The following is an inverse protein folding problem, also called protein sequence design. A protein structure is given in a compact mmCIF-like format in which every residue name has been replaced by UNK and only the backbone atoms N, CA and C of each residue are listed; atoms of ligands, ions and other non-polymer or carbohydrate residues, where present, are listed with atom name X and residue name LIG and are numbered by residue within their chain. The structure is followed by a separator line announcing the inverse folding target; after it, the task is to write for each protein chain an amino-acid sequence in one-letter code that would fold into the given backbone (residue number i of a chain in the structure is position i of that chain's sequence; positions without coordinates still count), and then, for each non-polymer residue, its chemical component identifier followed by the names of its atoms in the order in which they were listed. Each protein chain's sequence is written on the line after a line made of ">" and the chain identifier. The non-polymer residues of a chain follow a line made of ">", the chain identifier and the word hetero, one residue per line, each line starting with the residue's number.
data_IF_915924422429
#
_entry.id   IF_915924422429
#
_cell.length_a   1.000
_cell.length_b   1.000
_cell.length_c   1.000
_cell.angle_alpha   90.00
_cell.angle_beta   90.00
_cell.angle_gamma   90.00
#
_symmetry.space_group_name_H-M   'P 1'
#
loop_
_entity.id
_entity.type
_entity.pdbx_description
1 polymer ?
#
# COMPACT_ATOMS: atom_id res chain seq x y z
N UNK A 1 -18.98 79.55 29.09
CA UNK A 1 -18.82 77.50 28.69
C UNK A 1 -19.43 76.98 28.00
N UNK A 2 -19.12 77.02 26.65
CA UNK A 2 -19.68 76.38 25.73
C UNK A 2 -17.95 75.53 24.91
N UNK A 3 -17.87 74.52 25.08
CA UNK A 3 -16.52 73.76 23.90
C UNK A 3 -17.20 72.89 23.03
N UNK A 4 -16.93 73.50 21.79
CA UNK A 4 -17.05 72.86 20.86
C UNK A 4 -16.44 71.78 20.28
N UNK A 5 -17.20 70.38 20.60
CA UNK A 5 -15.74 68.94 20.32
C UNK A 5 -16.34 68.91 18.63
N UNK A 6 -15.15 68.96 18.09
CA UNK A 6 -15.84 68.38 16.78
C UNK A 6 -15.71 66.32 16.64
N UNK A 7 -16.70 66.09 15.77
CA UNK A 7 -16.84 64.59 15.60
C UNK A 7 -15.26 64.03 14.85
N UNK A 8 -15.07 62.99 15.43
CA UNK A 8 -14.32 61.77 14.70
C UNK A 8 -15.07 60.74 13.68
N UNK A 9 -14.46 60.99 12.94
CA UNK A 9 -14.84 59.85 11.11
C UNK A 9 -14.42 58.70 12.00
N UNK A 10 -15.24 57.84 12.20
CA UNK A 10 -15.15 56.02 11.95
C UNK A 10 -15.04 55.82 10.53
N UNK A 11 -14.06 55.34 10.28
CA UNK A 11 -13.89 54.11 8.79
C UNK A 11 -14.56 53.10 9.18
N UNK A 12 -15.24 52.83 8.29
CA UNK A 12 -15.51 51.42 7.71
C UNK A 12 -15.16 50.64 7.08
N UNK A 13 -14.13 49.49 6.89
CA UNK A 13 -13.28 48.60 6.16
C UNK A 13 -14.54 47.71 6.31
N UNK A 14 -15.13 47.46 4.82
CA UNK A 14 -15.92 46.52 4.72
C UNK A 14 -15.05 45.29 4.13
N UNK A 15 -14.72 44.16 4.86
CA UNK A 15 -14.28 42.79 4.87
C UNK A 15 -14.90 42.27 3.42
N UNK A 16 -14.33 42.34 2.20
CA UNK A 16 -14.75 41.21 1.14
C UNK A 16 -14.17 39.38 1.54
N UNK A 17 -14.99 39.21 1.96
CA UNK A 17 -14.60 37.62 2.02
C UNK A 17 -14.24 37.16 0.60
N UNK A 18 -13.51 37.12 0.08
CA UNK A 18 -13.53 35.80 -1.64
C UNK A 18 -13.05 34.66 -0.99
N UNK A 19 -14.47 33.61 -1.00
CA UNK A 19 -14.05 32.55 -1.04
C UNK A 19 -13.85 31.68 -2.66
N UNK A 20 -12.35 31.33 -2.21
CA UNK A 20 -12.12 31.02 -3.30
C UNK A 20 -12.10 29.63 -3.14
N UNK A 21 -13.40 28.93 -3.84
CA UNK A 21 -13.14 27.06 -3.79
C UNK A 21 -12.02 26.94 -4.61
N UNK A 22 -10.75 26.59 -4.08
CA UNK A 22 -9.91 25.51 -4.82
C UNK A 22 -10.34 24.66 -4.44
N UNK A 23 -10.64 23.58 -5.62
CA UNK A 23 -10.92 22.19 -6.02
C UNK A 23 -9.53 21.81 -6.14
N UNK A 24 -9.28 21.82 -5.56
CA UNK A 24 -7.44 21.05 -4.91
C UNK A 24 -7.37 19.23 -5.81
N UNK A 25 -6.55 19.62 -6.79
CA UNK A 25 -6.10 18.42 -7.59
C UNK A 25 -5.38 17.74 -5.81
N UNK A 26 -5.91 16.42 -5.76
CA UNK A 26 -5.23 15.56 -4.49
C UNK A 26 -3.81 15.70 -5.00
N UNK A 27 -2.40 16.20 -4.42
CA UNK A 27 -1.16 15.78 -4.80
C UNK A 27 -1.23 14.49 -4.03
N UNK A 28 -0.58 13.40 -5.36
CA UNK A 28 0.32 12.59 -4.53
C UNK A 28 1.02 12.61 -3.18
N UNK A 29 0.89 12.15 -2.35
CA UNK A 29 2.08 12.20 -1.09
C UNK A 29 2.53 10.51 -1.07
N UNK A 30 4.40 10.85 -0.73
CA UNK A 30 4.84 9.63 -0.77
C UNK A 30 4.42 8.08 -0.44
N UNK A 31 3.33 7.96 -0.39
CA UNK A 31 2.24 7.10 -0.27
C UNK A 31 1.98 5.57 -1.07
N UNK A 32 2.03 6.13 -2.28
CA UNK A 32 2.06 5.67 -3.78
C UNK A 32 3.39 4.58 -4.25
N UNK A 33 3.24 3.38 -4.16
CA UNK A 33 3.54 2.15 -4.39
C UNK A 33 3.41 1.64 -5.18
N UNK A 34 4.39 0.21 -5.58
CA UNK A 34 3.67 -0.74 -6.71
C UNK A 34 4.33 -2.26 -6.12
N UNK A 35 3.51 -3.23 -6.23
CA UNK A 35 3.85 -4.49 -5.85
C UNK A 35 3.94 -5.14 -7.06
N UNK A 36 5.87 -5.43 -7.57
CA UNK A 36 6.03 -5.82 -8.83
C UNK A 36 6.93 -7.11 -8.77
N UNK A 37 6.74 -8.13 -9.51
CA UNK A 37 7.70 -8.90 -9.47
C UNK A 37 9.02 -8.81 -10.41
N UNK A 38 10.05 -9.86 -10.03
CA UNK A 38 11.05 -9.82 -10.83
C UNK A 38 10.70 -9.40 -12.08
N UNK A 39 11.19 -7.95 -12.42
CA UNK A 39 11.34 -7.56 -14.34
C UNK A 39 12.80 -7.08 -14.53
N UNK A 40 13.07 -7.80 -15.33
CA UNK A 40 14.42 -7.45 -16.44
C UNK A 40 14.69 -6.04 -16.25
N UNK A 41 15.59 -5.05 -17.02
CA UNK A 41 16.15 -3.68 -17.10
C UNK A 41 14.67 -3.30 -17.33
N UNK A 42 13.53 -3.87 -17.80
CA UNK A 42 12.24 -3.55 -18.04
C UNK A 42 11.44 -2.90 -16.59
N UNK A 43 12.22 -3.16 -15.32
CA UNK A 43 11.59 -2.86 -14.62
C UNK A 43 11.74 -1.43 -14.09
N UNK A 44 13.14 -0.94 -13.98
CA UNK A 44 13.14 0.35 -13.99
C UNK A 44 12.59 1.16 -15.05
N UNK A 45 12.19 0.73 -15.99
CA UNK A 45 11.17 1.54 -17.18
C UNK A 45 9.91 1.77 -16.34
N UNK A 46 9.02 0.32 -16.01
CA UNK A 46 8.07 0.15 -15.80
C UNK A 46 7.96 1.06 -14.30
N UNK A 47 9.00 0.80 -13.04
CA UNK A 47 8.75 1.94 -12.06
C UNK A 47 8.36 3.48 -12.51
N UNK A 48 9.38 3.74 -13.19
CA UNK A 48 9.73 5.48 -13.54
C UNK A 48 8.32 5.71 -14.43
N UNK A 49 7.92 5.24 -14.75
CA UNK A 49 6.58 5.50 -15.60
C UNK A 49 5.31 5.71 -14.85
N UNK A 50 4.89 4.85 -14.05
CA UNK A 50 4.18 4.87 -13.03
C UNK A 50 4.18 6.15 -11.61
N UNK A 51 5.53 6.60 -11.87
CA UNK A 51 5.80 8.04 -10.31
C UNK A 51 5.32 7.48 -9.63
N UNK A 52 5.89 6.47 -8.86
CA UNK A 52 6.01 5.73 -7.65
C UNK A 52 6.88 5.75 -6.65
N UNK A 53 6.26 6.12 -5.60
CA UNK A 53 7.74 6.62 -4.53
C UNK A 53 8.40 5.47 -4.07
N UNK A 54 7.91 4.02 -4.11
CA UNK A 54 8.30 2.87 -3.41
C UNK A 54 8.00 1.61 -4.21
N UNK A 55 8.70 0.42 -3.89
CA UNK A 55 7.60 -0.36 -4.62
C UNK A 55 8.74 -2.03 -3.60
N UNK A 56 8.30 -3.18 -3.51
CA UNK A 56 8.44 -4.34 -3.14
C UNK A 56 8.16 -5.38 -4.31
N UNK A 57 8.90 -6.57 -4.27
CA UNK A 57 8.52 -7.55 -5.13
C UNK A 57 8.87 -9.02 -4.35
N UNK A 58 8.25 -8.94 -3.37
CA UNK A 58 8.09 -10.21 -2.64
C UNK A 58 9.71 -11.23 -2.55
N UNK A 59 10.49 -10.07 -2.61
CA UNK A 59 12.04 -10.71 -1.79
C UNK A 59 13.03 -10.68 -1.44
N UNK A 60 13.64 -10.50 -0.67
CA UNK A 60 14.72 -9.78 0.43
C UNK A 60 16.06 -8.72 -0.96
N UNK A 61 15.68 -9.13 -1.80
CA UNK A 61 16.63 -8.00 -2.48
C UNK A 61 15.69 -7.20 -3.82
N UNK A 62 15.95 -6.34 -4.04
CA UNK A 62 15.78 -5.61 -5.20
C UNK A 62 15.85 -6.50 -6.54
N UNK A 63 15.24 -5.77 -7.86
CA UNK A 63 15.32 -6.96 -8.80
C UNK A 63 16.30 -6.33 -10.05
N UNK A 64 16.90 -4.81 -9.39
CA UNK A 64 17.56 -4.55 -10.20
C UNK A 64 18.62 -3.67 -9.25
N UNK A 65 19.83 -3.51 -9.33
CA UNK A 65 20.96 -2.69 -8.24
C UNK A 65 21.10 -1.14 -8.98
N UNK A 66 20.12 -0.84 -10.07
CA UNK A 66 20.20 0.81 -10.71
C UNK A 66 18.67 1.05 -10.69
N UNK A 67 17.58 1.03 -9.71
CA UNK A 67 16.37 1.64 -9.08
C UNK A 67 16.78 3.15 -8.23
N UNK A 68 16.86 3.97 -8.91
CA UNK A 68 16.53 4.66 -8.08
C UNK A 68 15.27 5.10 -7.11
N UNK A 69 14.60 3.80 -7.14
CA UNK A 69 13.21 4.25 -6.68
C UNK A 69 13.34 3.03 -5.23
N UNK A 70 12.91 3.36 -4.19
CA UNK A 70 12.70 2.75 -2.83
C UNK A 70 12.36 1.73 -2.77
N UNK A 71 13.08 0.32 -2.48
CA UNK A 71 12.95 -0.91 -2.57
C UNK A 71 12.49 -1.16 -0.85
N UNK A 72 11.30 -2.13 -0.73
CA UNK A 72 11.11 -2.73 0.62
C UNK A 72 11.31 -4.06 0.66
N UNK A 73 12.03 -4.68 1.22
CA UNK A 73 12.37 -6.26 1.44
C UNK A 73 11.68 -6.84 2.08
N UNK A 74 10.80 -7.95 1.56
CA UNK A 74 9.76 -9.21 1.69
C UNK A 74 9.96 -10.19 2.41
N UNK A 75 10.50 -10.60 3.56
CA UNK A 75 10.75 -11.84 4.29
C UNK A 75 9.47 -13.04 3.59
N UNK A 76 9.31 -13.57 2.77
CA UNK A 76 8.07 -14.26 2.20
C UNK A 76 7.60 -15.26 3.39
N UNK A 77 8.57 -15.31 3.92
CA UNK A 77 8.22 -16.84 4.61
C UNK A 77 8.34 -18.61 4.29
N UNK A 78 8.86 -18.98 3.41
CA UNK A 78 8.94 -19.91 3.07
C UNK A 78 10.05 -20.69 3.65
N UNK A 79 9.89 -21.99 3.94
CA UNK A 79 10.45 -22.44 4.95
C UNK A 79 12.17 -22.48 4.72
N UNK A 80 12.73 -22.77 5.39
CA UNK A 80 14.34 -22.45 5.36
C UNK A 80 14.82 -20.93 4.69
N UNK A 81 13.89 -20.13 5.02
CA UNK A 81 14.32 -18.66 4.13
C UNK A 81 14.98 -17.82 5.41
N UNK A 82 14.67 -17.87 6.87
CA UNK A 82 15.53 -17.45 7.71
C UNK A 82 17.19 -18.04 7.63
N UNK A 83 17.34 -19.49 6.95
CA UNK A 83 18.61 -19.11 7.42
C UNK A 83 19.79 -18.55 5.69
N UNK A 84 19.12 -18.47 4.92
CA UNK A 84 19.28 -17.64 3.85
C UNK A 84 19.57 -16.48 4.70
N UNK A 85 18.60 -15.61 5.03
CA UNK A 85 18.64 -14.33 5.66
C UNK A 85 19.90 -14.01 6.70
N UNK A 86 20.64 -15.19 7.52
CA UNK A 86 21.65 -15.16 8.51
C UNK A 86 22.55 -15.01 8.25
N UNK A 87 22.58 -16.01 6.95
CA UNK A 87 23.85 -15.85 6.18
C UNK A 87 24.14 -14.65 5.01
N UNK A 88 23.22 -14.28 4.56
CA UNK A 88 23.40 -12.79 3.63
C UNK A 88 23.60 -11.59 4.34
N UNK A 89 22.63 -11.15 5.25
CA UNK A 89 23.08 -9.98 6.28
C UNK A 89 23.24 -8.82 5.38
N UNK A 90 21.89 -8.97 4.14
CA UNK A 90 21.85 -7.53 3.32
C UNK A 90 21.72 -5.94 4.38
N UNK A 91 22.34 -5.08 3.61
CA UNK A 91 21.84 -4.02 3.72
C UNK A 91 20.03 -3.91 3.92
N UNK A 92 19.44 -3.45 4.89
CA UNK A 92 18.01 -3.73 4.58
C UNK A 92 17.57 -2.58 4.63
N UNK A 93 16.71 -2.16 3.60
CA UNK A 93 15.41 -0.65 4.68
C UNK A 93 15.46 -0.71 6.02
N UNK A 94 14.91 0.12 6.58
CA UNK A 94 15.13 0.32 8.31
C UNK A 94 13.37 -0.15 8.09
N UNK A 95 12.73 -0.94 7.22
CA UNK A 95 11.35 -1.37 7.12
C UNK A 95 11.43 -2.53 6.68
N UNK A 96 10.75 -4.13 7.04
CA UNK A 96 10.74 -5.64 6.73
C UNK A 96 9.46 -5.89 6.49
N UNK A 97 8.98 -6.30 5.58
CA UNK A 97 7.31 -6.93 4.96
C UNK A 97 7.83 -8.22 5.61
N UNK A 98 7.18 -8.75 6.84
CA UNK A 98 7.43 -10.11 6.77
C UNK A 98 6.05 -10.93 6.48
N UNK A 99 5.92 -12.36 6.06
CA UNK A 99 5.20 -13.35 5.99
C UNK A 99 3.77 -13.18 4.97
N UNK A 100 4.18 -13.48 3.79
CA UNK A 100 3.23 -13.45 2.21
C UNK A 100 1.38 -14.25 2.81
N UNK A 101 0.52 -13.93 3.21
CA UNK A 101 -0.45 -14.48 3.46
C UNK A 101 -0.39 -16.00 4.17
N UNK A 102 -0.01 -16.58 4.92
CA UNK A 102 0.48 -17.29 5.60
C UNK A 102 -0.55 -18.49 6.00
N UNK A 103 -1.60 -17.28 6.53
CA UNK A 103 -2.95 -18.18 6.06
C UNK A 103 -3.71 -19.25 5.12
N UNK A 104 -2.89 -18.75 3.86
CA UNK A 104 -2.96 -19.68 2.39
C UNK A 104 -2.40 -20.86 2.45
N UNK A 105 -2.27 -22.19 2.28
CA UNK A 105 -1.83 -23.31 1.53
C UNK A 105 -1.13 -22.89 0.36
N UNK A 106 -1.38 -21.93 -0.52
CA UNK A 106 -0.45 -21.88 -2.00
C UNK A 106 0.11 -20.70 -1.41
N UNK A 107 0.46 -20.51 -0.42
CA UNK A 107 1.40 -19.51 -0.42
C UNK A 107 2.47 -19.53 1.00
N UNK A 108 2.72 -18.32 2.18
CA UNK A 108 3.91 -18.77 2.78
C UNK A 108 3.61 -19.77 3.66
N UNK A 109 1.89 -19.85 4.05
CA UNK A 109 1.11 -21.26 4.40
C UNK A 109 1.99 -21.85 6.23
N UNK A 110 2.17 -20.55 6.84
CA UNK A 110 2.96 -20.72 7.97
C UNK A 110 1.74 -21.38 9.58
N UNK A 111 2.12 -21.98 10.19
CA UNK A 111 1.57 -21.61 11.77
C UNK A 111 1.48 -20.09 12.25
N UNK A 112 0.69 -19.57 13.47
CA UNK A 112 1.59 -18.90 14.65
C UNK A 112 2.37 -19.10 15.00
N UNK A 113 2.71 -20.41 15.50
CA UNK A 113 3.80 -20.96 16.24
C UNK A 113 4.88 -21.01 15.37
N UNK A 114 5.12 -21.35 14.46
CA UNK A 114 6.11 -21.14 13.39
C UNK A 114 6.59 -19.38 12.98
N UNK A 115 5.78 -19.05 12.64
CA UNK A 115 5.56 -17.50 12.85
C UNK A 115 6.40 -16.83 14.27
N UNK A 116 5.72 -16.96 15.27
CA UNK A 116 6.29 -16.45 16.40
C UNK A 116 7.26 -16.95 17.01
N UNK A 117 7.84 -18.16 16.62
CA UNK A 117 8.94 -19.06 17.22
C UNK A 117 10.33 -18.25 15.95
N UNK A 118 10.36 -17.95 14.83
CA UNK A 118 11.22 -17.14 14.35
C UNK A 118 11.22 -15.52 14.17
N UNK A 119 10.30 -15.42 15.05
CA UNK A 119 10.21 -13.39 15.20
C UNK A 119 11.63 -13.13 16.22
N UNK A 120 12.16 -13.48 17.01
CA UNK A 120 13.01 -12.92 17.60
C UNK A 120 14.40 -12.58 16.77
N UNK A 121 14.30 -14.08 15.84
CA UNK A 121 15.48 -13.81 14.74
C UNK A 121 15.47 -12.62 14.04
N UNK A 122 14.25 -12.52 13.99
CA UNK A 122 13.72 -11.66 12.11
C UNK A 122 14.03 -10.14 12.78
N UNK A 123 13.39 -9.92 14.09
CA UNK A 123 13.65 -8.45 15.09
C UNK A 123 15.18 -8.00 15.07
N UNK A 124 15.73 -8.65 14.89
CA UNK A 124 17.55 -8.34 14.80
C UNK A 124 18.09 -7.63 13.51
N UNK A 125 17.16 -7.93 12.32
CA UNK A 125 17.95 -7.73 10.66
C UNK A 125 16.90 -6.52 10.73
N UNK A 126 15.99 -6.00 11.36
CA UNK A 126 15.06 -4.15 10.76
C UNK A 126 14.93 -3.77 12.08
N UNK A 127 14.68 -2.52 11.41
CA UNK A 127 14.47 -1.32 12.14
C UNK A 127 12.96 -1.17 12.28
N UNK A 128 11.88 -1.23 11.93
CA UNK A 128 10.55 -1.46 11.46
C UNK A 128 10.34 -2.81 10.70
N UNK A 129 9.05 -3.65 11.17
CA UNK A 129 8.60 -4.83 11.02
C UNK A 129 7.25 -4.54 11.05
N UNK A 130 6.70 -5.06 9.55
CA UNK A 130 5.06 -5.49 9.45
C UNK A 130 4.66 -6.93 10.58
N UNK A 131 3.77 -6.32 10.61
CA UNK A 131 2.43 -8.01 11.02
C UNK A 131 2.80 -8.52 9.80
N UNK A 132 2.34 -9.83 9.84
CA UNK A 132 2.07 -11.10 8.38
C UNK A 132 0.85 -10.30 7.84
N UNK A 133 1.42 -10.32 6.60
CA UNK A 133 0.46 -9.84 5.46
C UNK A 133 -0.80 -10.85 5.35
N UNK A 134 -1.48 -11.65 6.30
CA UNK A 134 -2.66 -12.00 6.06
C UNK A 134 -3.22 -12.12 5.03
N UNK A 135 -3.93 -13.19 4.33
CA UNK A 135 -5.13 -13.18 3.51
C UNK A 135 -6.45 -12.76 3.63
N UNK A 136 -6.46 -13.44 4.68
CA UNK A 136 -7.92 -13.22 5.65
C UNK A 136 -7.54 -12.40 6.85
N UNK A 137 -7.36 -11.16 7.26
CA UNK A 137 -7.02 -10.40 8.14
C UNK A 137 -8.49 -10.41 9.25
N UNK A 138 -9.15 -10.93 9.07
CA UNK A 138 -10.23 -10.88 9.96
C UNK A 138 -10.67 -12.71 10.67
N UNK A 139 -10.07 -13.30 10.04
CA UNK A 139 -10.10 -14.84 10.04
C UNK A 139 -8.81 -14.86 11.57
N UNK A 140 -9.33 -16.23 12.21
CA UNK A 140 -9.01 -16.90 13.26
C UNK A 140 -7.24 -16.59 13.29
N UNK A 141 -6.50 -16.94 12.17
CA UNK A 141 -4.97 -17.21 12.04
C UNK A 141 -4.55 -15.41 12.95
N UNK A 142 -5.11 -14.66 11.75
CA UNK A 142 -4.79 -12.93 11.97
C UNK A 142 -4.61 -12.73 13.22
N UNK A 143 -6.17 -13.43 14.17
CA UNK A 143 -6.38 -12.72 15.37
C UNK A 143 -5.62 -13.86 16.65
N UNK A 144 -5.31 -14.52 16.59
CA UNK A 144 -4.49 -15.33 17.28
C UNK A 144 -3.05 -14.97 17.37
N UNK A 145 -2.14 -14.27 16.22
CA UNK A 145 -1.20 -14.12 16.14
C UNK A 145 -1.33 -12.54 16.85
N UNK A 146 -1.91 -11.93 16.31
CA UNK A 146 -2.47 -10.00 16.06
C UNK A 146 -2.45 -10.65 18.56
N UNK A 147 -2.85 -11.02 19.01
CA UNK A 147 -3.47 -11.60 20.78
C UNK A 147 -1.69 -11.79 21.16
N UNK A 148 -1.32 -13.00 20.41
CA UNK A 148 -0.12 -13.74 21.34
C UNK A 148 0.98 -12.62 20.65
N UNK A 149 1.65 -12.05 20.09
CA UNK A 149 2.12 -10.66 20.13
C UNK A 149 1.94 -9.62 20.61
N UNK A 150 1.25 -9.02 20.94
CA UNK A 150 0.11 -8.31 22.18
C UNK A 150 0.89 -8.91 23.71
N UNK A 151 0.46 -10.04 23.68
CA UNK A 151 0.93 -10.49 25.07
C UNK A 151 2.11 -10.80 25.28
N UNK A 152 3.00 -11.00 24.06
CA UNK A 152 4.58 -11.49 24.26
C UNK A 152 5.32 -10.17 24.59
N UNK A 153 4.32 -8.63 24.00
CA UNK A 153 5.44 -7.05 23.50
C UNK A 153 6.06 -7.14 22.85
N UNK A 154 6.10 -8.06 21.65
CA UNK A 154 6.88 -8.12 19.87
C UNK A 154 6.61 -6.58 19.59
N UNK A 155 7.33 -5.97 19.22
CA UNK A 155 7.32 -5.15 18.36
C UNK A 155 6.40 -5.49 16.77
N UNK A 156 5.51 -4.94 16.73
CA UNK A 156 5.17 -4.84 14.93
C UNK A 156 4.41 -3.21 15.47
N UNK A 157 5.36 -2.71 14.08
CA UNK A 157 4.88 -1.34 13.42
C UNK A 157 4.19 -0.96 12.62
N UNK A 158 3.89 -2.32 11.28
CA UNK A 158 2.74 -1.85 10.69
C UNK A 158 1.98 -2.53 10.41
N UNK A 159 0.98 -2.76 10.28
CA UNK A 159 -0.05 -3.97 9.32
C UNK A 159 -0.11 -3.70 7.86
N UNK A 160 0.21 -4.49 7.57
CA UNK A 160 0.45 -4.82 5.87
C UNK A 160 -0.85 -5.33 5.96
N UNK A 161 -1.58 -5.08 4.49
CA UNK A 161 -2.88 -5.34 4.10
C UNK A 161 -2.96 -6.02 2.71
N UNK A 162 -3.88 -6.88 2.38
CA UNK A 162 -4.01 -7.53 0.98
C UNK A 162 -5.46 -7.49 0.86
N UNK A 163 -6.27 -6.35 -0.66
CA UNK A 163 -7.27 -6.40 -0.83
C UNK A 163 -7.70 -7.13 -2.32
N UNK A 164 -8.25 -7.55 -2.65
CA UNK A 164 -8.80 -8.07 -4.12
C UNK A 164 -10.29 -8.38 -4.01
N UNK A 165 -10.61 -7.13 -4.72
CA UNK A 165 -12.66 -7.27 -4.32
C UNK A 165 -13.35 -6.70 -5.94
N UNK A 166 -14.44 -6.54 -5.83
CA UNK A 166 -15.37 -5.81 -6.88
C UNK A 166 -15.07 -4.27 -6.75
N UNK A 167 -15.28 -3.80 -7.99
CA UNK A 167 -14.82 -2.14 -7.71
C UNK A 167 -15.50 -1.35 -6.99
N UNK A 168 -15.59 -1.69 -5.71
CA UNK A 168 -16.65 -1.00 -4.79
C UNK A 168 -15.73 -0.55 -3.96
N UNK A 169 -15.87 0.99 -3.98
CA UNK A 169 -14.50 1.89 -3.42
C UNK A 169 -15.30 1.88 -1.71
N UNK A 170 -16.31 1.95 -1.35
CA UNK A 170 -16.80 2.35 -0.61
C UNK A 170 -16.59 0.82 0.74
N UNK A 171 -16.84 -0.19 -0.18
CA UNK A 171 -16.16 -1.56 0.50
C UNK A 171 -14.86 -1.62 0.77
N UNK A 172 -14.21 -1.30 -0.40
CA UNK A 172 -12.58 -1.00 0.26
C UNK A 172 -12.34 -0.10 1.41
N UNK A 173 -12.71 0.96 1.41
CA UNK A 173 -12.51 1.74 2.07
C UNK A 173 -13.08 1.55 3.67
N UNK A 174 -14.33 0.76 3.84
CA UNK A 174 -14.92 0.50 5.03
C UNK A 174 -13.99 -0.74 6.05
N UNK A 175 -14.11 -1.43 4.66
CA UNK A 175 -12.60 -2.57 5.40
C UNK A 175 -11.18 -2.12 6.05
N UNK A 176 -10.77 -0.98 5.26
CA UNK A 176 -9.61 -0.42 5.46
C UNK A 176 -9.92 -0.06 6.66
N UNK A 177 -11.10 0.59 7.37
CA UNK A 177 -11.44 1.35 8.30
C UNK A 177 -11.62 0.33 9.38
N UNK A 178 -12.38 -0.64 9.19
CA UNK A 178 -12.47 -1.80 10.44
C UNK A 178 -11.23 -2.25 10.85
N UNK A 179 -10.53 -2.73 9.83
CA UNK A 179 -8.56 -3.37 10.47
C UNK A 179 -8.14 -2.63 10.99
N UNK A 180 -8.17 -1.13 10.42
CA UNK A 180 -7.67 0.13 11.88
C UNK A 180 -8.00 -0.01 13.36
N UNK A 181 -9.61 0.28 12.90
CA UNK A 181 -10.32 -0.01 14.27
C UNK A 181 -10.14 -0.94 14.84
N UNK A 182 -9.72 -2.12 14.43
CA UNK A 182 -9.65 -3.44 14.94
C UNK A 182 -7.89 -3.96 15.91
N UNK A 183 -7.30 -3.22 14.80
CA UNK A 183 -5.76 -3.41 15.53
C UNK A 183 -5.18 -2.23 15.83
N UNK A 184 -5.08 -1.09 15.87
CA UNK A 184 -4.67 0.27 15.70
C UNK A 184 -3.08 0.28 15.72
N UNK A 185 -2.85 0.11 14.21
CA UNK A 185 -1.76 -0.13 13.74
C UNK A 185 -1.55 0.81 12.79
N UNK A 186 -1.12 1.86 12.26
CA UNK A 186 -0.21 2.15 11.17
C UNK A 186 -0.63 1.02 9.84
N UNK A 187 -0.87 1.22 8.89
CA UNK A 187 -1.83 0.60 7.88
C UNK A 187 -0.55 0.69 6.41
N UNK A 188 -0.11 -0.18 6.00
CA UNK A 188 0.67 -0.22 4.47
C UNK A 188 -0.06 -1.42 3.63
N UNK A 189 -0.88 -1.07 2.84
CA UNK A 189 -1.67 -1.30 2.04
C UNK A 189 -0.41 -2.59 0.86
N UNK A 190 -0.19 -3.58 1.15
CA UNK A 190 0.73 -3.99 0.44
C UNK A 190 0.78 -4.56 -0.80
N UNK A 191 -1.22 -4.86 -1.34
CA UNK A 191 -1.45 -5.23 -2.38
C UNK A 191 -3.16 -5.34 -2.45
N UNK A 192 -3.26 -4.12 -3.52
CA UNK A 192 -4.75 -4.28 -3.89
C UNK A 192 -4.82 -4.25 -5.49
N UNK A 193 -5.93 -4.90 -5.98
CA UNK A 193 -6.20 -4.76 -7.43
C UNK A 193 -7.92 -5.01 -7.32
N UNK A 194 -8.48 -4.48 -8.05
CA UNK A 194 -9.91 -4.99 -8.40
C UNK A 194 -9.58 -6.55 -9.10
N UNK A 195 -10.69 -7.29 -8.37
CA UNK A 195 -10.53 -8.89 -8.70
C UNK A 195 -12.04 -9.72 -8.99
N UNK A 196 -12.24 -10.52 -9.98
CA UNK A 196 -13.21 -10.95 -10.14
C UNK A 196 -12.62 -12.84 -10.14
N UNK A 197 -13.65 -13.00 -8.81
CA UNK A 197 -12.84 -14.45 -7.97
C UNK A 197 -14.56 -15.61 -8.95
N UNK A 198 -15.06 -15.01 -9.53
CA UNK A 198 -15.89 -15.49 -10.18
C UNK A 198 -15.59 -16.27 -11.45
N UNK A 199 -15.28 -14.81 -12.16
CA UNK A 199 -13.77 -15.66 -13.34
C UNK A 199 -13.00 -16.79 -13.14
N UNK A 200 -12.05 -16.71 -12.12
CA UNK A 200 -11.11 -17.92 -11.59
C UNK A 200 -11.97 -19.10 -11.32
N UNK A 201 -12.91 -18.55 -10.86
CA UNK A 201 -14.04 -20.13 -9.95
C UNK A 201 -14.01 -20.53 -10.87
N UNK A 202 -15.00 -20.34 -12.05
CA UNK A 202 -16.09 -20.73 -13.07
C UNK A 202 -15.31 -20.61 -14.58
N UNK A 203 -14.21 -20.33 -14.40
CA UNK A 203 -13.24 -20.30 -16.06
C UNK A 203 -14.54 -19.42 -17.43
N UNK A 204 -15.04 -18.21 -16.48
CA UNK A 204 -15.41 -16.83 -17.39
C UNK A 204 -14.58 -16.05 -17.37
N UNK A 205 -15.28 -15.12 -18.45
CA UNK A 205 -14.27 -13.81 -18.32
C UNK A 205 -14.69 -12.79 -17.34
N UNK A 206 -14.18 -11.67 -17.06
CA UNK A 206 -14.06 -11.02 -16.01
C UNK A 206 -15.21 -10.26 -16.22
N UNK A 207 -16.01 -10.24 -15.17
CA UNK A 207 -17.25 -9.34 -15.53
C UNK A 207 -17.14 -7.97 -15.46
N UNK A 208 -15.85 -7.21 -14.99
CA UNK A 208 -15.86 -5.82 -14.66
C UNK A 208 -14.54 -5.36 -15.65
N UNK A 209 -14.92 -4.43 -16.17
CA UNK A 209 -14.00 -3.78 -17.46
C UNK A 209 -12.67 -2.44 -16.54
N UNK A 210 -12.28 -2.27 -17.73
CA UNK A 210 -10.98 -0.97 -17.35
C UNK A 210 -11.87 0.32 -16.73
N UNK A 211 -12.93 0.99 -17.31
CA UNK A 211 -13.93 1.75 -16.86
C UNK A 211 -13.56 1.44 -15.96
N UNK A 212 -14.36 0.37 -14.82
CA UNK A 212 -15.02 -0.12 -13.77
C UNK A 212 -13.45 0.18 -12.54
N UNK A 213 -11.96 -0.14 -13.28
CA UNK A 213 -11.05 -0.07 -12.17
C UNK A 213 -10.59 0.93 -12.16
N UNK A 214 -10.89 1.93 -13.12
CA UNK A 214 -10.20 3.43 -13.54
C UNK A 214 -11.38 4.21 -12.63
N UNK A 215 -12.77 3.76 -12.26
CA UNK A 215 -13.40 4.74 -11.47
C UNK A 215 -13.15 4.52 -10.13
N UNK A 216 -12.83 2.99 -9.65
CA UNK A 216 -12.28 2.32 -8.32
C UNK A 216 -10.85 3.23 -8.22
N UNK A 217 -10.41 3.51 -8.69
CA UNK A 217 -8.86 4.29 -8.99
C UNK A 217 -9.29 5.54 -8.31
N UNK A 218 -9.71 6.23 -9.04
CA UNK A 218 -10.07 7.82 -9.03
C UNK A 218 -10.49 8.02 -7.69
N UNK A 219 -11.92 7.27 -6.94
CA UNK A 219 -12.29 7.13 -5.69
C UNK A 219 -11.63 7.16 -4.71
N UNK A 220 -10.62 6.04 -4.55
CA UNK A 220 -9.88 5.58 -3.68
C UNK A 220 -8.74 5.76 -3.31
N UNK A 221 -7.93 6.33 -4.17
CA UNK A 221 -6.68 6.63 -3.78
C UNK A 221 -6.54 8.48 -3.29
N UNK A 222 -7.33 8.67 -3.70
CA UNK A 222 -7.65 10.40 -2.80
C UNK A 222 -7.60 10.16 -1.26
N UNK A 223 -8.64 9.15 -1.24
CA UNK A 223 -8.94 8.33 0.27
C UNK A 223 -8.37 8.11 1.14
N UNK A 224 -7.24 7.25 0.23
CA UNK A 224 -5.98 6.65 1.01
C UNK A 224 -4.78 7.66 1.24
N UNK A 225 -4.57 8.59 0.78
CA UNK A 225 -4.04 9.98 1.15
C UNK A 225 -4.33 10.75 1.58
N UNK A 226 -5.54 11.36 2.34
CA UNK A 226 -6.39 11.88 3.30
C UNK A 226 -6.57 10.97 4.49
N UNK A 227 -6.26 9.36 4.59
CA UNK A 227 -6.16 8.61 5.71
C UNK A 227 -4.96 9.08 6.12
N UNK A 228 -5.02 9.43 7.23
CA UNK A 228 -3.43 9.73 8.27
C UNK A 228 -2.92 8.02 9.01
N UNK A 229 -3.50 7.15 8.90
CA UNK A 229 -2.85 5.79 9.40
C UNK A 229 -2.97 4.91 8.20
N UNK A 230 -3.05 5.34 7.08
CA UNK A 230 -2.79 5.22 5.63
C UNK A 230 -1.21 5.64 5.21
N UNK A 231 -0.28 4.51 5.47
CA UNK A 231 1.24 5.18 5.31
C UNK A 231 1.82 4.97 4.39
N UNK A 232 0.96 3.77 3.61
CA UNK A 232 1.85 3.36 1.96
C UNK A 232 0.59 2.61 1.08
N UNK A 233 0.84 3.08 0.39
CA UNK A 233 -0.09 1.65 -0.60
C UNK A 233 0.25 1.27 -2.20
N UNK A 234 -0.16 0.10 -2.33
CA UNK A 234 0.73 -0.84 -3.56
C UNK A 234 -0.40 -1.36 -4.69
N UNK A 235 -0.86 -0.80 -5.54
CA UNK A 235 -1.27 -1.47 -6.51
C UNK A 235 -0.54 -2.97 -7.10
N UNK A 236 -1.25 -4.04 -7.20
CA UNK A 236 -0.61 -5.17 -7.83
C UNK A 236 -0.10 -5.01 -8.96
N UNK A 237 0.77 -5.03 -9.43
CA UNK A 237 1.15 -5.46 -11.18
C UNK A 237 0.83 -7.14 -11.04
N UNK A 238 -0.24 -7.04 -11.39
CA UNK A 238 -0.53 -8.73 -12.04
C UNK A 238 0.11 -9.54 -12.75
N UNK A 239 0.04 -10.96 -12.80
CA UNK A 239 0.34 -11.35 -14.43
C UNK A 239 -0.54 -11.01 -15.24
N UNK A 240 -0.37 -11.15 -16.41
CA UNK A 240 -1.44 -11.02 -17.40
C UNK A 240 -2.16 -11.65 -18.04
N UNK A 241 -1.67 -13.13 -17.56
CA UNK A 241 -2.57 -14.55 -17.69
C UNK A 241 -3.60 -14.80 -16.66
N UNK A 242 -3.85 -13.81 -15.53
CA UNK A 242 -4.64 -14.02 -14.82
C UNK A 242 -6.29 -13.53 -15.07
N UNK A 243 -6.99 -13.76 -15.49
CA UNK A 243 -8.24 -13.62 -16.14
C UNK A 243 -9.03 -12.91 -14.89
N UNK A 244 -8.69 -13.32 -13.86
CA UNK A 244 -9.92 -12.77 -12.28
C UNK A 244 -8.79 -10.97 -12.29
N UNK A 245 -7.63 -10.66 -12.76
CA UNK A 245 -7.06 -9.29 -12.84
C UNK A 245 -6.88 -8.96 -14.02
N UNK A 246 -7.42 -9.29 -14.87
CA UNK A 246 -7.10 -8.35 -16.51
C UNK A 246 -7.71 -7.02 -16.46
N UNK A 247 -8.64 -6.53 -15.90
CA UNK A 247 -9.17 -5.74 -16.20
C UNK A 247 -8.35 -4.75 -15.16
N UNK A 248 -7.38 -5.19 -14.11
CA UNK A 248 -6.37 -4.43 -13.67
C UNK A 248 -4.79 -4.62 -13.69
N UNK A 249 -4.57 -4.81 -14.79
CA UNK A 249 -3.42 -4.89 -15.24
C UNK A 249 -2.76 -2.99 -15.75
N UNK A 250 -2.01 -3.14 -14.72
CA UNK A 250 -1.09 -1.50 -15.14
C UNK A 250 -0.20 -1.42 -16.40
N UNK A 251 0.15 -2.71 -16.98
CA UNK A 251 1.25 -2.73 -18.23
C UNK A 251 0.66 -4.38 -18.98
N UNK A 252 0.37 -3.91 -20.83
CA UNK A 252 0.35 -4.44 -21.32
C UNK A 252 1.06 -5.90 -21.92
N UNK A 253 1.01 -6.60 -22.68
CA UNK A 253 2.38 -7.70 -22.94
C UNK A 253 3.27 -6.83 -23.35
N UNK A 254 3.27 -5.61 -23.86
CA UNK A 254 4.27 -5.52 -24.60
C UNK A 254 4.71 -4.48 -23.63
N UNK A 255 4.72 -3.82 -22.49
CA UNK A 255 5.04 -3.22 -21.45
C UNK A 255 4.74 -1.76 -21.55
N UNK A 256 3.74 -1.55 -22.44
CA UNK A 256 2.92 -0.16 -22.36
C UNK A 256 1.96 -0.14 -21.21
N UNK A 257 2.17 1.07 -20.63
CA UNK A 257 0.53 1.54 -20.10
C UNK A 257 -0.62 0.87 -20.46
N UNK A 258 -1.70 0.50 -19.61
CA UNK A 258 -2.58 0.43 -20.16
C UNK A 258 -3.94 1.64 -19.66
N UNK A 259 -5.00 1.99 -19.93
CA UNK A 259 -5.85 2.89 -19.46
C UNK A 259 -5.96 2.99 -18.15
N UNK A 260 -5.73 1.87 -16.74
CA UNK A 260 -5.64 1.59 -15.75
C UNK A 260 -4.32 2.23 -15.59
N UNK A 261 -3.05 1.34 -15.69
CA UNK A 261 -1.69 1.79 -15.84
C UNK A 261 -1.40 3.72 -15.75
N UNK A 262 -2.28 3.85 -17.14
CA UNK A 262 -2.46 5.54 -17.47
C UNK A 262 -2.87 6.51 -15.90
N UNK A 263 -4.42 5.83 -15.33
CA UNK A 263 -4.80 6.16 -14.12
C UNK A 263 -3.93 6.29 -13.21
N UNK A 264 -3.77 5.25 -13.14
CA UNK A 264 -2.45 5.02 -11.64
C UNK A 264 -1.29 5.97 -12.00
N UNK A 265 -0.97 5.86 -13.17
CA UNK A 265 0.17 6.82 -12.85
C UNK A 265 0.00 8.66 -13.09
N UNK A 266 -0.96 9.01 -13.40
CA UNK A 266 -1.88 10.18 -13.17
C UNK A 266 -2.15 10.69 -12.33
N UNK A 267 -2.72 9.82 -11.25
CA UNK A 267 -3.00 10.24 -9.88
C UNK A 267 -1.65 10.86 -9.02
N UNK A 268 -1.16 12.14 -8.85
CA UNK A 268 -0.25 12.45 -8.83
C UNK A 268 0.91 12.18 -8.76
N UNK A 269 1.93 13.07 -9.21
CA UNK A 269 3.44 12.57 -9.46
C UNK A 269 4.42 12.78 -7.48
N UNK A 270 4.69 11.11 -7.28
CA UNK A 270 5.51 11.08 -5.91
C UNK A 270 6.90 11.15 -6.65
N UNK A 271 7.68 12.73 -6.21
CA UNK A 271 9.20 12.73 -6.39
C UNK A 271 9.84 12.27 -5.40
N UNK A 272 10.83 11.20 -5.11
CA UNK A 272 11.73 10.93 -3.88
C UNK A 272 10.70 9.89 -3.17
N UNK A 273 11.74 9.29 -2.44
CA UNK A 273 11.84 8.04 -1.58
C UNK A 273 10.28 8.04 -0.49
N UNK A 274 10.09 9.29 -0.18
CA UNK A 274 10.01 9.77 1.47
C UNK A 274 10.69 9.02 2.06
N UNK A 275 10.44 9.64 3.60
CA UNK A 275 11.35 8.78 4.56
C UNK A 275 10.91 7.32 4.80
N UNK A 276 11.63 6.42 4.35
CA UNK A 276 11.11 5.01 4.78
C UNK A 276 11.02 5.00 6.54
N UNK A 277 11.96 6.24 6.85
CA UNK A 277 12.27 5.83 8.36
C UNK A 277 11.20 6.78 8.90
N UNK A 278 9.84 7.97 8.35
CA UNK A 278 9.04 8.89 9.38
C UNK A 278 7.38 7.81 9.34
N UNK A 279 6.93 8.09 10.94
CA UNK A 279 6.28 7.00 11.69
C UNK A 279 4.76 7.22 11.19
#
# INVERSE_FOLDING_TARGET
>A
MVAHKRPTRALFWTLVLVITVACGLAQAGPKKGVAIGQVTDRSGIKLASLHVGWYYNWTLRPSSLSSRHCFVPMYWGKRGQLATLKQTQPEWSPMLLVYNEPDFARQSNRTVDEVLQEWPDLLQFTERISAPAAGRPFDPWMREFMTRAKDAGTRLDVLPVHWYGAPDSKKFLAFLDKLHALYGLPMWITEFAVADWHSSKYGSTNRFTQVDVVRFIEEVLPELENREYVQRYAWLVADTTKESLRPSLLFDSSGRLTTVGQAYAAFGASEGCGNVREP
#
